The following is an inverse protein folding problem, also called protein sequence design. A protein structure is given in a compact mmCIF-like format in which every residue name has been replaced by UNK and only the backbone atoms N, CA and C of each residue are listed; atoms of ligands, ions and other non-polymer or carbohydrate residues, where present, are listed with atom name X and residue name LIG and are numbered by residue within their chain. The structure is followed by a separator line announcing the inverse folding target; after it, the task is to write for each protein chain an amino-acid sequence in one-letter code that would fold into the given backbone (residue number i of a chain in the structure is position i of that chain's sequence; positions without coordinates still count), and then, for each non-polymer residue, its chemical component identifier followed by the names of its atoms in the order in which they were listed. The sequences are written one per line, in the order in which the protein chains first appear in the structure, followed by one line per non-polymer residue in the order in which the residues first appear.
data_IF_817000620769
#
_entry.id   IF_817000620769
#
_cell.length_a   1.000
_cell.length_b   1.000
_cell.length_c   1.000
_cell.angle_alpha   90.00
_cell.angle_beta   90.00
_cell.angle_gamma   90.00
#
_symmetry.space_group_name_H-M   'P 1'
#
loop_
_entity.id
_entity.type
_entity.pdbx_description
1 polymer ?
#
# COMPACT_ATOMS: atom_id res chain seq x y z
N UNK A 1 -14.31 1.50 -79.45
CA UNK A 1 -14.99 2.36 -78.59
C UNK A 1 -14.05 2.91 -77.16
N UNK A 2 -14.26 3.99 -76.72
CA UNK A 2 -13.16 4.61 -76.34
C UNK A 2 -14.02 4.16 -74.77
N UNK A 3 -13.58 3.65 -73.62
CA UNK A 3 -14.00 3.67 -72.23
C UNK A 3 -14.03 5.16 -71.64
N UNK A 4 -15.24 5.71 -70.95
CA UNK A 4 -15.10 6.61 -70.30
C UNK A 4 -15.20 6.68 -68.81
N UNK A 5 -13.79 6.76 -68.35
CA UNK A 5 -13.38 6.64 -66.85
C UNK A 5 -14.56 7.98 -66.30
N UNK A 6 -15.49 7.66 -65.27
CA UNK A 6 -15.96 8.26 -64.28
C UNK A 6 -14.66 8.63 -63.37
N UNK A 7 -14.48 9.89 -62.78
CA UNK A 7 -14.39 10.36 -61.66
C UNK A 7 -14.61 9.99 -60.40
N UNK A 8 -13.70 9.81 -59.41
CA UNK A 8 -14.41 8.88 -58.23
C UNK A 8 -14.59 10.31 -57.61
N UNK A 9 -15.92 10.18 -56.78
CA UNK A 9 -16.87 10.95 -55.75
C UNK A 9 -15.52 11.33 -55.00
N UNK A 10 -15.81 12.98 -55.09
CA UNK A 10 -15.29 13.90 -54.41
C UNK A 10 -15.37 13.23 -52.68
N UNK A 11 -13.93 13.64 -51.71
CA UNK A 11 -14.02 13.73 -50.57
C UNK A 11 -15.02 14.20 -49.95
N UNK A 12 -16.49 14.14 -49.67
CA UNK A 12 -16.59 15.17 -48.24
C UNK A 12 -15.95 15.49 -47.32
N UNK A 13 -15.71 16.36 -47.10
CA UNK A 13 -14.88 17.05 -45.84
C UNK A 13 -15.53 16.51 -44.82
N UNK A 14 -15.06 15.18 -44.13
CA UNK A 14 -15.58 15.45 -42.24
C UNK A 14 -15.34 16.42 -41.62
N UNK A 15 -16.39 17.03 -40.71
CA UNK A 15 -16.31 18.59 -40.10
C UNK A 15 -15.07 17.98 -39.26
N UNK A 16 -14.17 18.78 -38.95
CA UNK A 16 -12.94 18.61 -37.78
C UNK A 16 -13.34 18.18 -36.68
N UNK A 17 -13.28 16.70 -36.43
CA UNK A 17 -13.85 16.26 -34.86
C UNK A 17 -13.35 17.16 -33.59
N UNK A 18 -14.17 17.53 -32.62
CA UNK A 18 -14.28 18.55 -31.72
C UNK A 18 -12.53 17.60 -30.94
N UNK A 19 -11.68 18.51 -30.86
CA UNK A 19 -10.38 18.20 -30.29
C UNK A 19 -10.94 17.63 -28.85
N UNK A 20 -10.54 16.19 -28.78
CA UNK A 20 -10.66 15.70 -27.33
C UNK A 20 -10.02 16.64 -26.08
N UNK A 21 -11.10 17.02 -24.92
CA UNK A 21 -9.98 18.09 -23.96
C UNK A 21 -8.66 17.11 -23.55
N UNK A 22 -7.92 17.61 -24.00
CA UNK A 22 -6.66 17.56 -23.60
C UNK A 22 -7.04 16.24 -22.08
N UNK A 23 -6.63 15.07 -22.22
CA UNK A 23 -6.76 14.17 -21.41
C UNK A 23 -6.23 14.95 -19.60
N UNK A 24 -6.39 15.43 -18.35
CA UNK A 24 -5.47 16.11 -17.70
C UNK A 24 -4.48 14.98 -17.43
N UNK A 25 -3.71 15.58 -17.88
CA UNK A 25 -2.11 14.78 -17.74
C UNK A 25 -2.51 14.36 -16.10
N UNK A 26 -2.76 13.23 -15.92
CA UNK A 26 -2.70 12.54 -14.99
C UNK A 26 -0.95 12.79 -14.27
N UNK A 27 -0.77 13.44 -13.13
CA UNK A 27 0.30 14.45 -12.47
C UNK A 27 1.10 12.56 -12.25
N UNK A 28 1.95 12.36 -12.89
CA UNK A 28 2.65 11.30 -12.48
C UNK A 28 3.61 11.63 -11.83
N UNK A 29 3.48 10.70 -10.95
CA UNK A 29 4.65 10.95 -9.86
C UNK A 29 6.20 10.75 -9.96
N UNK A 30 7.10 11.76 -9.87
CA UNK A 30 8.16 11.75 -10.49
C UNK A 30 9.48 10.62 -9.54
N UNK A 31 10.20 9.94 -10.13
CA UNK A 31 11.21 9.16 -9.13
C UNK A 31 11.72 9.81 -8.40
N UNK A 32 11.62 10.89 -7.97
CA UNK A 32 12.25 11.31 -6.78
C UNK A 32 11.08 11.40 -5.58
N UNK A 33 10.05 11.48 -5.87
CA UNK A 33 8.55 11.59 -5.37
C UNK A 33 8.47 9.81 -4.79
N UNK A 34 8.88 8.82 -5.17
CA UNK A 34 8.32 7.55 -5.64
C UNK A 34 9.70 7.48 -4.73
N UNK A 35 11.09 7.40 -4.52
CA UNK A 35 12.23 7.52 -3.24
C UNK A 35 12.12 8.06 -2.34
N UNK A 36 11.32 8.96 -1.82
CA UNK A 36 10.95 9.57 -0.92
C UNK A 36 9.98 8.90 -0.04
N UNK A 37 8.95 8.40 -0.60
CA UNK A 37 8.34 7.79 0.23
C UNK A 37 8.43 6.44 0.45
N UNK A 38 9.30 6.01 -0.29
CA UNK A 38 10.14 4.72 0.14
C UNK A 38 11.31 5.10 1.20
N UNK A 39 11.83 6.22 1.66
CA UNK A 39 12.40 6.56 2.57
C UNK A 39 11.62 6.89 3.36
N UNK A 40 10.91 7.82 3.64
CA UNK A 40 9.75 8.08 4.44
C UNK A 40 9.38 6.82 5.06
N UNK A 41 8.69 5.67 4.34
CA UNK A 41 8.21 4.47 4.72
C UNK A 41 9.75 3.45 5.36
N UNK A 42 10.25 3.64 5.35
CA UNK A 42 11.64 2.90 5.88
C UNK A 42 12.10 3.83 7.16
N UNK A 43 12.11 5.16 7.07
CA UNK A 43 11.89 5.70 8.70
C UNK A 43 10.89 5.30 9.67
N UNK A 44 9.72 5.26 8.72
CA UNK A 44 8.51 4.61 10.02
C UNK A 44 8.55 3.29 10.63
N UNK A 45 9.45 2.65 9.46
CA UNK A 45 9.30 0.84 10.07
C UNK A 45 10.27 0.97 10.78
N UNK A 46 11.47 1.65 10.67
CA UNK A 46 12.47 1.78 11.97
C UNK A 46 12.04 2.21 13.27
N UNK A 47 10.88 3.33 13.52
CA UNK A 47 10.39 3.61 14.50
C UNK A 47 9.78 2.16 14.50
N UNK A 48 8.68 1.56 14.15
CA UNK A 48 7.95 0.48 14.67
C UNK A 48 8.77 -0.53 15.13
N UNK A 49 9.85 -0.90 14.71
CA UNK A 49 11.05 -2.72 15.14
C UNK A 49 11.49 -1.43 16.23
N UNK A 50 11.67 -0.06 16.49
CA UNK A 50 12.38 0.30 17.71
C UNK A 50 11.22 0.07 18.93
N UNK A 51 10.72 0.37 18.41
CA UNK A 51 9.40 0.68 19.82
C UNK A 51 8.48 -0.71 20.11
N UNK A 52 8.52 -1.56 18.94
CA UNK A 52 8.57 -3.03 18.78
C UNK A 52 9.31 -3.58 20.31
N UNK A 53 10.75 -3.72 19.69
CA UNK A 53 12.32 -3.82 20.37
C UNK A 53 12.18 -3.44 21.53
N UNK A 54 11.77 -2.62 22.32
CA UNK A 54 12.33 -1.42 23.55
C UNK A 54 11.27 -2.47 24.58
N UNK A 55 11.93 -2.61 25.77
CA UNK A 55 11.12 -3.22 26.66
C UNK A 55 11.10 -2.07 27.15
N UNK A 56 9.50 -1.60 27.51
CA UNK A 56 9.07 -0.97 28.42
C UNK A 56 8.57 -1.33 29.40
N UNK A 57 8.49 -0.20 30.68
CA UNK A 57 7.82 -0.43 32.16
C UNK A 57 7.06 -1.01 31.67
N UNK A 58 6.64 -1.95 32.88
CA UNK A 58 5.27 -1.98 33.03
C UNK A 58 4.18 -1.72 34.19
N UNK A 59 4.72 -0.27 34.04
CA UNK A 59 3.72 0.56 35.04
C UNK A 59 3.14 1.47 34.68
N UNK A 60 2.58 1.24 33.21
CA UNK A 60 1.85 1.94 32.21
C UNK A 60 1.72 3.04 31.12
N UNK A 61 3.58 3.27 30.93
CA UNK A 61 3.63 4.07 29.64
C UNK A 61 3.58 2.77 29.02
N UNK A 62 3.56 1.13 28.91
CA UNK A 62 3.67 0.40 27.76
C UNK A 62 2.55 0.30 26.82
N UNK A 63 1.64 1.04 27.26
CA UNK A 63 0.33 1.59 25.90
C UNK A 63 1.18 2.55 24.78
N UNK A 64 1.97 3.82 25.17
CA UNK A 64 2.48 4.74 24.38
C UNK A 64 3.53 3.72 23.62
N UNK A 65 4.20 3.04 23.49
CA UNK A 65 4.99 2.25 22.88
C UNK A 65 4.61 1.74 21.93
N UNK A 66 3.49 0.69 22.01
CA UNK A 66 2.61 -0.10 21.35
C UNK A 66 1.76 0.92 19.95
N UNK A 67 1.53 2.19 20.46
CA UNK A 67 0.12 2.68 19.92
C UNK A 67 1.72 3.83 18.72
N UNK A 68 2.57 3.82 19.03
CA UNK A 68 3.60 4.83 18.32
C UNK A 68 4.38 3.85 17.20
N UNK A 69 4.42 2.30 17.79
CA UNK A 69 4.30 0.92 16.72
C UNK A 69 3.37 1.06 15.77
N UNK A 70 2.40 0.87 16.50
CA UNK A 70 1.10 0.87 15.62
C UNK A 70 0.84 1.87 14.51
N UNK A 71 0.91 3.05 14.69
CA UNK A 71 0.87 4.35 14.03
C UNK A 71 2.02 4.24 13.34
N UNK A 72 3.24 4.18 13.49
CA UNK A 72 4.60 3.99 12.52
C UNK A 72 4.23 3.22 11.23
N UNK A 73 4.11 1.76 11.56
CA UNK A 73 3.72 1.04 10.56
C UNK A 73 2.40 1.45 9.92
N UNK A 74 1.18 1.32 10.53
CA UNK A 74 0.02 1.74 9.62
C UNK A 74 0.67 3.17 8.71
N UNK A 75 1.08 4.13 8.76
CA UNK A 75 1.56 4.94 8.15
C UNK A 75 2.82 4.50 7.36
N UNK A 76 3.75 3.77 7.40
CA UNK A 76 4.37 3.77 6.01
C UNK A 76 3.49 2.54 5.42
N UNK A 77 2.71 1.81 5.57
CA UNK A 77 2.09 1.19 4.48
C UNK A 77 1.05 1.57 3.72
N UNK A 78 0.47 2.69 4.37
CA UNK A 78 -0.66 4.36 3.81
C UNK A 78 0.34 4.35 2.88
N UNK A 79 1.67 5.41 3.13
CA UNK A 79 2.72 5.72 2.01
C UNK A 79 2.85 4.70 0.91
N UNK A 80 3.43 3.54 1.11
CA UNK A 80 3.30 2.54 0.16
C UNK A 80 1.97 2.13 -0.56
N UNK A 81 0.94 2.13 -0.30
CA UNK A 81 -0.65 1.98 -1.37
C UNK A 81 -0.57 3.35 -1.38
N UNK A 82 -0.56 4.35 -1.32
CA UNK A 82 -0.72 5.95 -1.77
C UNK A 82 0.33 5.99 -3.27
N UNK A 83 1.52 5.50 -3.10
CA UNK A 83 2.31 5.51 -4.16
C UNK A 83 2.10 4.30 -5.34
N UNK A 84 1.44 3.47 -4.80
CA UNK A 84 0.63 2.45 -5.80
C UNK A 84 -0.57 2.82 -6.30
N UNK A 85 -1.24 3.67 -5.63
CA UNK A 85 -2.60 4.08 -6.17
C UNK A 85 -2.35 5.22 -7.47
N UNK A 86 -1.59 6.36 -7.09
CA UNK A 86 -0.47 7.10 -7.73
C UNK A 86 0.25 6.72 -9.12
N UNK A 87 0.87 5.92 -8.99
CA UNK A 87 1.50 5.39 -9.97
C UNK A 87 0.89 4.59 -10.77
N UNK A 88 -0.27 4.15 -10.64
CA UNK A 88 -1.59 3.32 -11.45
C UNK A 88 -1.24 1.77 -11.60
N UNK A 89 -0.85 1.27 -9.97
CA UNK A 89 -0.82 -0.04 -9.80
C UNK A 89 -1.79 -1.30 -9.59
N UNK A 90 -2.85 -0.32 -9.26
CA UNK A 90 -4.07 -0.84 -9.84
C UNK A 90 -4.80 -0.70 -10.55
N UNK A 91 -4.10 -0.49 -11.71
CA UNK A 91 -4.97 -0.57 -13.19
C UNK A 91 -5.95 0.65 -13.51
N UNK A 92 -6.50 0.65 -14.50
CA UNK A 92 -7.61 0.86 -15.26
C UNK A 92 -8.77 0.88 -14.26
N UNK A 93 -9.40 -0.17 -13.98
CA UNK A 93 -10.12 -0.64 -13.31
C UNK A 93 -11.10 -0.09 -12.49
N UNK A 94 -12.50 0.49 -11.83
CA UNK A 94 -12.95 1.36 -11.45
C UNK A 94 -12.82 0.33 -9.92
N UNK A 95 -13.29 -0.94 -9.71
CA UNK A 95 -13.10 -1.91 -8.66
C UNK A 95 -11.99 -1.85 -7.79
N UNK A 96 -11.08 -2.24 -8.49
CA UNK A 96 -9.95 -1.91 -7.90
C UNK A 96 -8.78 -0.90 -7.66
N UNK A 97 -9.36 0.57 -8.47
CA UNK A 97 -8.73 1.56 -7.55
C UNK A 97 -9.49 2.06 -6.54
N UNK A 98 -11.15 1.32 -6.14
CA UNK A 98 -12.08 1.83 -5.14
C UNK A 98 -11.34 0.88 -4.23
N UNK A 99 -10.97 -0.18 -4.45
CA UNK A 99 -10.34 -1.12 -2.84
C UNK A 99 -8.85 -0.28 -2.72
N UNK A 100 -8.21 0.22 -3.80
CA UNK A 100 -6.95 0.70 -3.24
C UNK A 100 -6.57 2.25 -2.41
N UNK A 101 -7.94 2.88 -2.87
CA UNK A 101 -8.24 3.95 -2.01
C UNK A 101 -9.06 3.65 -1.30
N UNK A 102 -9.71 3.03 -0.77
CA UNK A 102 -10.76 2.44 0.85
C UNK A 102 -9.44 1.80 1.59
N UNK A 103 -8.47 0.81 0.91
CA UNK A 103 -7.27 0.56 1.56
C UNK A 103 -6.59 1.84 2.38
N UNK A 104 -6.53 2.92 1.51
CA UNK A 104 -5.36 3.79 1.92
C UNK A 104 -6.10 4.60 3.21
N UNK A 105 -7.49 4.59 2.53
CA UNK A 105 -8.47 5.33 3.45
C UNK A 105 -8.06 4.84 4.94
N UNK A 106 -8.37 3.94 5.07
CA UNK A 106 -8.16 2.48 6.48
C UNK A 106 -7.08 2.96 6.99
N UNK A 107 -5.86 2.49 6.19
CA UNK A 107 -4.56 2.62 6.50
C UNK A 107 -4.34 4.46 7.36
N UNK A 108 -3.95 5.14 6.92
CA UNK A 108 -4.13 6.82 7.02
C UNK A 108 -5.36 6.92 8.28
N UNK A 109 -6.43 6.78 8.13
CA UNK A 109 -7.40 6.86 9.20
C UNK A 109 -7.26 6.10 10.52
N UNK A 110 -6.67 4.69 9.96
CA UNK A 110 -6.34 4.22 11.53
C UNK A 110 -4.82 4.79 12.01
N UNK A 111 -3.81 5.00 11.64
CA UNK A 111 -2.77 6.22 11.66
C UNK A 111 -2.94 7.53 12.48
N UNK A 112 -3.83 8.53 11.43
CA UNK A 112 -4.60 9.49 12.34
C UNK A 112 -5.38 9.32 13.90
N UNK A 113 -5.94 8.21 14.01
CA UNK A 113 -7.18 7.98 15.20
C UNK A 113 -6.12 7.16 15.88
N UNK A 114 -5.18 6.58 15.74
CA UNK A 114 -3.88 5.68 16.93
C UNK A 114 -3.31 7.18 17.52
N UNK A 115 -2.88 8.16 16.82
CA UNK A 115 -2.51 9.36 17.24
C UNK A 115 -2.91 10.28 17.91
N UNK A 116 -4.09 10.55 17.58
CA UNK A 116 -4.82 11.31 18.41
C UNK A 116 -5.46 10.11 19.42
N UNK A 117 -5.00 8.99 19.68
CA UNK A 117 -5.41 7.76 20.94
C UNK A 117 -4.96 8.89 22.08
N UNK A 118 -4.12 8.96 22.67
CA UNK A 118 -3.66 9.64 24.64
C UNK A 118 -4.78 10.54 25.12
N UNK A 119 -5.61 11.32 23.71
CA UNK A 119 -6.56 12.58 23.90
C UNK A 119 -8.04 11.87 23.77
N UNK A 120 -7.86 10.57 23.48
CA UNK A 120 -9.41 9.65 23.62
C UNK A 120 -9.88 9.15 24.95
N UNK A 121 -11.14 9.28 25.30
CA UNK A 121 -11.94 8.37 26.42
C UNK A 121 -11.35 6.88 26.00
N UNK A 122 -10.59 6.25 27.05
CA UNK A 122 -10.57 4.57 27.14
C UNK A 122 -11.57 3.60 26.72
N UNK A 123 -12.41 3.97 26.74
CA UNK A 123 -13.71 2.87 25.80
C UNK A 123 -14.10 3.13 24.60
N UNK A 124 -13.89 4.35 23.95
CA UNK A 124 -13.36 4.59 22.32
C UNK A 124 -12.36 4.00 22.08
N UNK A 125 -11.06 3.86 22.98
CA UNK A 125 -9.86 3.58 22.29
C UNK A 125 -9.97 1.91 21.96
N UNK A 126 -10.35 0.99 22.85
CA UNK A 126 -10.87 -0.50 22.78
C UNK A 126 -11.54 -1.12 21.75
N UNK A 127 -13.35 -0.08 21.56
CA UNK A 127 -13.85 -0.27 20.50
C UNK A 127 -13.09 -0.01 19.18
N UNK A 128 -12.45 0.94 18.87
CA UNK A 128 -11.96 1.20 18.35
C UNK A 128 -10.71 0.35 17.31
N UNK A 129 -10.05 -0.15 18.86
CA UNK A 129 -8.56 -0.95 18.27
C UNK A 129 -9.37 -2.62 18.00
N UNK A 130 -10.38 -2.68 18.59
CA UNK A 130 -11.06 -3.82 17.96
C UNK A 130 -11.61 -4.07 16.30
N UNK A 131 -11.82 -2.47 16.05
CA UNK A 131 -12.58 -3.05 14.38
C UNK A 131 -11.39 -2.52 13.69
N UNK A 132 -10.28 -1.65 14.20
CA UNK A 132 -9.33 -0.97 13.45
C UNK A 132 -8.16 -2.22 12.82
N UNK A 133 -7.64 -2.91 13.75
CA UNK A 133 -6.96 -3.70 13.43
C UNK A 133 -6.83 -4.78 12.60
N UNK A 134 -8.36 -5.53 12.60
CA UNK A 134 -8.70 -6.33 11.31
C UNK A 134 -8.96 -5.56 9.95
N UNK A 135 -10.05 -4.53 9.70
CA UNK A 135 -9.94 -3.54 8.86
C UNK A 135 -8.51 -3.35 7.96
N UNK A 136 -7.38 -2.67 8.35
CA UNK A 136 -6.10 -2.34 8.21
C UNK A 136 -5.68 -3.28 7.81
N UNK A 137 -5.42 -4.75 8.42
CA UNK A 137 -4.79 -5.75 8.08
C UNK A 137 -5.66 -6.35 6.72
N UNK A 138 -6.93 -6.15 6.77
CA UNK A 138 -7.77 -6.88 6.08
C UNK A 138 -7.71 -5.82 4.39
N UNK A 139 -7.88 -4.28 4.57
CA UNK A 139 -7.87 -3.74 3.52
C UNK A 139 -6.78 -3.88 3.37
N UNK A 140 -4.96 -3.63 3.56
CA UNK A 140 -3.84 -3.86 2.87
C UNK A 140 -3.57 -5.02 2.39
N UNK A 141 -4.51 -6.46 2.95
CA UNK A 141 -4.53 -7.65 1.74
C UNK A 141 -4.83 -7.18 0.85
N UNK A 142 -6.29 -6.57 0.86
CA UNK A 142 -7.55 -7.05 -0.64
C UNK A 142 -6.09 -5.83 -1.49
N UNK A 143 -5.67 -4.40 -0.70
CA UNK A 143 -4.54 -3.89 -1.67
C UNK A 143 -3.47 -4.72 -2.27
N UNK A 144 -2.89 -5.57 -1.26
CA UNK A 144 -1.64 -6.09 -1.95
C UNK A 144 -2.27 -7.49 -3.41
N UNK A 145 -3.02 -7.67 -3.11
CA UNK A 145 -3.69 -8.86 -4.33
C UNK A 145 -3.81 -8.30 -4.68
N UNK A 146 -4.52 -6.78 -4.95
CA UNK A 146 -4.77 -6.29 -6.38
C UNK A 146 -3.61 -5.60 -7.28
N UNK A 147 -3.10 -5.27 -6.45
CA UNK A 147 -1.27 -4.75 -6.88
C UNK A 147 -0.83 -5.88 -7.41
N UNK A 148 -0.83 -7.44 -6.87
CA UNK A 148 -0.29 -8.31 -7.50
C UNK A 148 -1.11 -8.99 -8.56
N UNK A 149 -2.27 -8.91 -9.21
CA UNK A 149 -3.35 -9.52 -9.66
C UNK A 149 -3.43 -8.78 -11.12
N UNK A 150 -3.62 -7.35 -10.88
CA UNK A 150 -3.88 -6.55 -12.12
C UNK A 150 -2.74 -5.87 -12.54
N UNK A 151 -1.69 -5.79 -11.95
CA UNK A 151 -0.18 -5.65 -12.28
C UNK A 151 0.11 -4.63 -13.48
N UNK A 152 0.33 -3.78 -13.25
CA UNK A 152 0.80 -2.64 -13.70
C UNK A 152 2.10 -2.22 -13.47
N UNK A 153 2.58 -2.46 -12.06
CA UNK A 153 3.81 -2.77 -11.61
C UNK A 153 4.61 -4.39 -12.01
N UNK A 154 5.91 -4.09 -12.09
CA UNK A 154 6.42 -4.97 -12.53
C UNK A 154 7.44 -5.45 -11.39
N UNK A 155 8.18 -6.59 -11.23
CA UNK A 155 9.40 -7.26 -10.51
C UNK A 155 8.91 -6.80 -8.98
N UNK A 156 10.11 -7.06 -7.92
CA UNK A 156 9.79 -7.21 -6.64
C UNK A 156 8.46 -5.92 -6.19
N UNK A 157 8.60 -4.79 -6.56
CA UNK A 157 7.82 -3.65 -6.10
C UNK A 157 6.34 -4.62 -6.27
N UNK A 158 5.75 -5.15 -7.23
CA UNK A 158 4.65 -6.12 -7.49
C UNK A 158 4.34 -7.05 -6.74
N UNK A 159 5.32 -7.90 -6.22
CA UNK A 159 5.05 -9.15 -5.39
C UNK A 159 5.33 -8.66 -3.98
N UNK A 160 6.08 -8.01 -3.64
CA UNK A 160 6.59 -7.84 -2.27
C UNK A 160 5.72 -7.24 -1.20
N UNK A 161 4.21 -6.39 -1.36
CA UNK A 161 3.09 -6.16 -0.60
C UNK A 161 2.56 -7.12 -0.37
N UNK A 162 2.63 -8.64 -1.34
CA UNK A 162 1.81 -9.63 -0.87
C UNK A 162 2.13 -10.51 -0.07
N UNK A 163 3.73 -10.64 -0.19
CA UNK A 163 4.74 -11.05 0.62
C UNK A 163 4.60 -10.76 1.88
N UNK A 164 4.97 -8.88 2.31
CA UNK A 164 4.12 -8.25 3.23
C UNK A 164 2.90 -8.76 4.12
N UNK A 165 1.78 -9.30 2.99
CA UNK A 165 0.52 -9.64 3.45
C UNK A 165 0.31 -10.58 4.07
N UNK A 166 1.32 -11.46 3.49
CA UNK A 166 1.21 -13.04 3.78
C UNK A 166 1.37 -13.48 5.25
N UNK A 167 1.60 -12.81 6.07
CA UNK A 167 2.41 -13.20 7.51
C UNK A 167 1.18 -14.19 8.05
N UNK A 168 -0.02 -14.02 8.00
CA UNK A 168 -0.81 -15.82 8.40
C UNK A 168 -0.33 -16.96 7.77
N UNK A 169 0.22 -16.98 6.88
CA UNK A 169 0.80 -18.06 6.46
C UNK A 169 2.55 -18.52 7.42
N UNK A 170 3.09 -17.40 7.99
CA UNK A 170 3.98 -17.70 8.49
C UNK A 170 4.06 -17.91 10.15
N UNK A 171 2.67 -17.15 10.89
CA UNK A 171 2.21 -17.37 11.98
C UNK A 171 1.58 -18.77 12.50
N UNK A 172 0.91 -19.63 11.43
CA UNK A 172 0.85 -20.76 11.65
C UNK A 172 1.76 -21.65 10.70
N UNK A 173 2.71 -21.36 10.24
CA UNK A 173 3.93 -22.57 9.88
C UNK A 173 4.29 -22.53 11.27
N UNK A 174 4.69 -21.13 12.50
CA UNK A 174 4.79 -21.41 13.09
C UNK A 174 4.41 -22.38 14.52
N UNK A 175 3.43 -22.03 14.52
CA UNK A 175 2.69 -22.78 15.04
C UNK A 175 2.53 -24.53 14.97
N UNK A 176 2.21 -24.69 13.68
CA UNK A 176 2.30 -26.16 13.11
C UNK A 176 3.35 -26.54 13.96
N UNK A 177 4.71 -25.71 13.58
CA UNK A 177 5.83 -26.59 13.77
C UNK A 177 6.35 -26.99 14.86
N UNK A 178 6.03 -25.81 16.02
CA UNK A 178 6.48 -25.61 17.02
C UNK A 178 5.51 -25.87 18.56
N UNK A 179 3.89 -26.03 17.99
CA UNK A 179 3.39 -26.40 18.66
C UNK A 179 2.20 -25.12 19.58
N UNK A 180 1.54 -25.62 20.77
CA UNK A 180 0.94 -24.16 21.29
C UNK A 180 1.68 -23.35 22.33
N UNK A 181 2.88 -24.17 22.58
CA UNK A 181 4.21 -23.54 23.67
C UNK A 181 4.63 -22.02 22.91
N UNK A 182 4.36 -21.68 21.88
CA UNK A 182 5.48 -20.96 21.70
C UNK A 182 4.92 -19.04 20.73
N UNK A 183 3.96 -18.63 21.66
CA UNK A 183 3.45 -17.47 21.99
C UNK A 183 4.40 -16.34 21.16
N UNK A 184 5.38 -16.24 21.72
CA UNK A 184 6.20 -15.76 21.88
C UNK A 184 7.00 -15.89 20.68
N UNK A 185 7.60 -17.03 20.28
CA UNK A 185 8.24 -17.02 18.97
C UNK A 185 7.41 -16.64 17.85
N UNK A 186 6.06 -17.33 18.05
CA UNK A 186 5.09 -16.50 16.40
C UNK A 186 4.81 -15.17 17.02
N UNK A 187 5.46 -14.17 17.88
CA UNK A 187 4.72 -13.09 17.94
C UNK A 187 6.16 -12.38 17.36
N UNK A 188 7.70 -12.89 17.31
CA UNK A 188 8.57 -12.63 16.76
C UNK A 188 8.58 -12.76 15.46
N UNK A 189 8.20 -14.22 14.78
CA UNK A 189 8.17 -14.18 13.57
C UNK A 189 6.52 -13.26 13.07
N UNK A 190 5.39 -13.43 14.01
CA UNK A 190 4.61 -12.33 12.90
C UNK A 190 5.48 -10.67 12.80
N UNK A 191 6.29 -10.21 13.52
CA UNK A 191 6.49 -8.84 14.05
C UNK A 191 8.10 -8.81 12.83
N UNK A 192 8.69 -9.96 12.65
CA UNK A 192 9.90 -10.09 11.93
C UNK A 192 9.29 -10.09 10.67
N UNK A 193 8.25 -10.95 9.80
CA UNK A 193 7.62 -10.72 8.82
C UNK A 193 7.28 -9.63 8.25
N UNK A 194 6.53 -8.84 8.69
CA UNK A 194 5.79 -7.63 8.71
C UNK A 194 7.22 -6.84 8.82
N UNK A 195 8.26 -6.43 9.10
CA UNK A 195 8.71 -5.67 9.23
C UNK A 195 9.92 -5.79 7.75
N UNK A 196 10.57 -6.99 7.62
CA UNK A 196 11.18 -7.44 6.58
C UNK A 196 10.37 -7.41 5.14
N UNK A 197 9.41 -7.57 5.26
CA UNK A 197 8.42 -7.60 4.53
C UNK A 197 8.10 -6.21 3.51
N UNK A 198 7.78 -5.17 4.51
CA UNK A 198 7.23 -3.80 4.61
C UNK A 198 8.70 -3.00 4.05
N UNK A 199 10.02 -3.38 4.62
CA UNK A 199 11.70 -3.04 4.38
C UNK A 199 11.50 -3.53 3.12
N UNK A 200 11.65 -4.38 2.86
CA UNK A 200 11.89 -5.02 1.22
C UNK A 200 11.23 -4.26 -0.09
N UNK A 201 9.73 -3.74 0.18
CA UNK A 201 8.93 -3.04 -0.28
C UNK A 201 9.39 -2.14 -0.27
N UNK A 202 9.45 -1.00 0.71
CA UNK A 202 10.04 0.04 0.24
C UNK A 202 11.63 0.69 -0.14
N UNK A 203 12.38 -0.60 0.10
CA UNK A 203 13.55 -0.79 -0.84
C UNK A 203 13.48 -0.86 -2.13
N UNK A 204 12.43 -1.25 -2.75
CA UNK A 204 11.98 -1.91 -4.13
C UNK A 204 11.48 -0.42 -4.68
N UNK A 205 10.44 0.08 -4.25
CA UNK A 205 10.21 1.45 -3.93
C UNK A 205 11.47 2.38 -4.70
N UNK A 206 12.38 2.37 -3.81
CA UNK A 206 13.62 3.30 -3.80
C UNK A 206 14.45 2.98 -4.82
N UNK A 207 14.77 1.29 -5.65
CA UNK A 207 15.18 1.05 -6.30
C UNK A 207 14.52 1.00 -7.94
N UNK A 208 13.25 0.57 -8.46
CA UNK A 208 12.63 0.97 -9.51
C UNK A 208 11.80 2.02 -9.46
N UNK A 209 12.19 3.34 -8.76
CA UNK A 209 11.83 4.13 -8.52
C UNK A 209 11.40 5.32 -9.98
N UNK A 210 12.47 4.75 -11.09
CA UNK A 210 11.77 5.57 -12.64
C UNK A 210 11.16 4.53 -13.08
N UNK A 211 11.33 2.90 -13.31
CA UNK A 211 10.54 2.30 -14.00
C UNK A 211 8.93 2.28 -13.59
N UNK A 212 8.81 2.62 -12.21
CA UNK A 212 7.60 2.99 -11.64
C UNK A 212 7.11 3.85 -11.95
N UNK A 213 8.10 5.28 -12.14
CA UNK A 213 6.91 6.28 -12.96
C UNK A 213 6.88 6.55 -14.30
N UNK A 214 7.53 5.34 -15.08
CA UNK A 214 7.70 5.62 -16.24
C UNK A 214 6.19 4.64 -16.48
N UNK A 215 5.89 3.37 -15.77
CA UNK A 215 4.48 2.84 -15.60
C UNK A 215 3.31 3.51 -15.39
N UNK A 216 3.41 5.26 -14.66
CA UNK A 216 2.24 5.69 -14.32
C UNK A 216 1.58 6.43 -15.23
#
# INVERSE_FOLDING_TARGET
MPTVQTPPPARTDAPPMPARPAARAERRLSPLRIRLAGAAALVLLAVFVLFTALPWPADGDAYLGDDVAAVAYSASLAIVIGVALRGGAFGAGRAWRAVGVGAFAALAGSSAFLAIGPVLPEALLEQAEQVTSPLVLGAFWLAAVGILTVGRWHGPARALPFLTASWPMTVVGVVLVGGAGLDEAAWFAFVGHLALGQALTAVALIADARRLASAS
#
